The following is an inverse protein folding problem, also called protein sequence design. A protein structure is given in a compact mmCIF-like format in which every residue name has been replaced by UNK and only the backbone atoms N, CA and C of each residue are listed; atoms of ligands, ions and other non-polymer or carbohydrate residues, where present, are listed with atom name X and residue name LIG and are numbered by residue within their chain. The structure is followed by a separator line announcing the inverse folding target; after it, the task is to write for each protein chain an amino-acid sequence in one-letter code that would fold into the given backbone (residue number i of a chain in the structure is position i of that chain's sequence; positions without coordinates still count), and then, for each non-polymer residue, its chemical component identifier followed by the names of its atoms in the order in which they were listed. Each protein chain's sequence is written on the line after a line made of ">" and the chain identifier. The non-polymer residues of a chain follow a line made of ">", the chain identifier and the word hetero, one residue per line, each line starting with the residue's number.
data_IF_087274173191
#
_entry.id   IF_087274173191
#
_cell.length_a   1.000
_cell.length_b   1.000
_cell.length_c   1.000
_cell.angle_alpha   90.00
_cell.angle_beta   90.00
_cell.angle_gamma   90.00
#
_symmetry.space_group_name_H-M   'P 1'
#
loop_
_entity.id
_entity.type
_entity.pdbx_description
1 polymer ?
#
# COMPACT_ATOMS: atom_id res chain seq x y z
N UNK A 1 -0.94 7.44 5.79
CA UNK A 1 0.33 7.19 4.91
C UNK A 1 -0.27 5.47 3.88
N UNK A 2 0.39 5.99 2.34
CA UNK A 2 0.02 4.45 1.98
C UNK A 2 1.28 4.32 1.12
N UNK A 3 2.16 3.16 1.36
CA UNK A 3 3.69 2.98 0.92
C UNK A 3 4.20 1.50 0.58
N UNK A 4 4.21 1.15 -0.62
CA UNK A 4 4.62 0.20 -0.63
C UNK A 4 6.37 0.06 -0.15
N UNK A 5 6.45 -1.07 0.25
CA UNK A 5 8.00 -0.89 0.75
C UNK A 5 9.46 -1.30 -0.15
N UNK A 6 8.56 -2.08 -1.44
CA UNK A 6 9.56 -2.99 -1.98
C UNK A 6 10.25 -4.04 -1.11
N UNK A 7 9.36 -4.95 -1.54
CA UNK A 7 10.05 -6.48 -0.61
C UNK A 7 11.73 -6.97 -1.20
N UNK A 8 12.38 -7.62 -0.38
CA UNK A 8 13.64 -8.19 -0.33
C UNK A 8 13.39 -9.36 -1.68
N UNK A 9 12.92 -10.26 -1.97
CA UNK A 9 12.92 -10.80 -3.00
C UNK A 9 12.63 -10.01 -4.36
N UNK A 10 11.74 -8.67 -4.59
CA UNK A 10 12.36 -8.11 -6.06
C UNK A 10 13.02 -6.80 -5.81
N UNK A 11 13.96 -6.78 -4.59
CA UNK A 11 15.09 -5.76 -4.69
C UNK A 11 16.80 -6.19 -5.30
N UNK A 12 15.96 -6.78 -6.65
CA UNK A 12 17.47 -7.38 -7.26
C UNK A 12 18.21 -6.65 -8.03
N UNK A 13 19.23 -6.53 -8.48
CA UNK A 13 20.16 -6.27 -9.39
C UNK A 13 20.04 -5.74 -10.44
N UNK A 14 18.28 -7.15 -11.27
CA UNK A 14 18.32 -7.32 -12.58
C UNK A 14 17.11 -6.37 -12.63
N UNK A 15 16.10 -5.79 -11.52
CA UNK A 15 15.82 -4.39 -11.83
C UNK A 15 16.00 -3.61 -11.68
N UNK A 16 17.06 -3.09 -10.46
CA UNK A 16 17.57 -1.88 -9.87
C UNK A 16 19.54 -2.14 -10.35
N UNK A 17 19.44 -2.28 -11.28
CA UNK A 17 21.48 -2.26 -11.58
C UNK A 17 21.74 -1.03 -11.48
N UNK A 18 21.26 0.71 -11.26
CA UNK A 18 21.28 1.70 -10.91
C UNK A 18 21.77 1.29 -9.51
N UNK A 19 21.69 0.68 -8.93
CA UNK A 19 21.56 0.99 -7.17
C UNK A 19 22.51 0.15 -6.60
N UNK A 20 23.37 0.22 -6.11
CA UNK A 20 24.73 -0.40 -5.46
C UNK A 20 24.00 -1.59 -4.56
N UNK A 21 25.04 -2.41 -4.73
CA UNK A 21 24.06 -4.29 -3.77
C UNK A 21 24.12 -3.51 -3.03
N UNK A 22 24.94 -3.28 -1.99
CA UNK A 22 24.64 -3.08 -0.43
C UNK A 22 23.69 -1.87 0.22
N UNK A 23 22.85 -1.10 -0.63
CA UNK A 23 21.96 -0.38 -0.86
C UNK A 23 20.69 -0.73 -0.98
N UNK A 24 20.30 -2.09 -2.29
CA UNK A 24 19.63 -2.97 -2.15
C UNK A 24 19.31 -3.77 -0.69
N UNK A 25 20.36 -4.11 -0.25
CA UNK A 25 20.08 -4.94 1.39
C UNK A 25 19.15 -4.67 1.65
N UNK A 26 18.15 -5.50 2.66
CA UNK A 26 17.32 -5.10 3.43
C UNK A 26 17.67 -4.86 4.78
N UNK A 27 19.03 -5.06 5.27
CA UNK A 27 19.24 -4.76 6.51
C UNK A 27 19.82 -3.02 6.23
N UNK A 28 19.88 -2.63 5.16
CA UNK A 28 19.87 -1.24 5.14
C UNK A 28 19.03 -0.42 4.43
N UNK A 29 17.82 -1.33 3.80
CA UNK A 29 16.69 -0.56 3.31
C UNK A 29 15.67 -0.29 4.06
N UNK A 30 15.67 -1.24 5.24
CA UNK A 30 14.22 -1.49 6.56
C UNK A 30 14.64 -0.74 7.33
N UNK A 31 15.75 0.08 7.83
CA UNK A 31 16.34 1.52 8.40
C UNK A 31 15.64 2.44 7.79
N UNK A 32 15.89 2.89 6.45
CA UNK A 32 15.37 3.97 5.89
C UNK A 32 13.58 3.95 5.74
N UNK A 33 13.01 2.81 5.34
CA UNK A 33 11.70 2.67 5.27
C UNK A 33 11.14 2.74 6.85
N UNK A 34 11.89 2.01 7.82
CA UNK A 34 11.41 2.23 9.06
C UNK A 34 10.98 4.40 9.58
N UNK A 35 12.32 4.69 8.94
CA UNK A 35 12.52 6.00 9.33
C UNK A 35 11.64 7.18 8.54
N UNK A 36 11.69 7.03 7.36
CA UNK A 36 10.22 7.72 6.61
C UNK A 36 8.59 7.15 7.16
N UNK A 37 8.30 6.33 7.61
CA UNK A 37 7.20 5.85 8.17
C UNK A 37 6.93 6.87 9.48
N UNK A 38 8.47 6.50 10.48
CA UNK A 38 8.00 7.25 11.51
C UNK A 38 8.22 8.98 11.63
N UNK A 39 9.06 9.32 10.52
CA UNK A 39 8.87 10.92 9.81
C UNK A 39 7.54 11.24 9.45
N UNK A 40 6.67 10.87 8.84
CA UNK A 40 5.18 10.67 8.52
C UNK A 40 4.35 10.86 9.79
N UNK A 41 4.82 10.23 10.79
CA UNK A 41 3.73 9.92 11.73
C UNK A 41 2.09 9.80 11.71
N UNK A 42 1.88 8.72 10.86
CA UNK A 42 0.38 9.17 9.95
C UNK A 42 -0.42 8.54 11.12
N UNK A 43 -1.41 8.65 11.36
CA UNK A 43 -2.43 8.07 12.76
C UNK A 43 -2.57 6.38 11.92
N UNK A 44 -2.75 6.12 10.25
CA UNK A 44 -2.66 5.11 9.87
C UNK A 44 -2.10 4.72 8.49
N UNK A 45 -1.68 3.56 8.88
CA UNK A 45 -0.40 3.26 7.68
C UNK A 45 -0.93 2.06 6.91
N UNK A 46 -1.17 1.83 5.27
CA UNK A 46 -1.23 1.33 4.65
C UNK A 46 0.36 0.50 3.81
N UNK A 47 0.69 -0.37 4.26
CA UNK A 47 2.07 -1.00 3.71
C UNK A 47 1.55 -1.98 2.56
N UNK A 48 2.28 -2.26 1.17
CA UNK A 48 2.38 -3.16 0.50
C UNK A 48 3.66 -3.78 0.48
N UNK A 49 3.57 -4.87 -0.18
CA UNK A 49 5.26 -6.01 -0.04
C UNK A 49 5.73 -6.31 1.08
N UNK A 50 4.71 -6.26 2.14
CA UNK A 50 5.61 -6.73 3.63
C UNK A 50 5.80 -7.95 3.33
N UNK A 51 6.68 -8.51 3.43
CA UNK A 51 7.14 -9.99 3.67
C UNK A 51 6.51 -10.56 4.91
N UNK A 52 5.98 -11.59 4.77
CA UNK A 52 5.14 -12.50 6.12
C UNK A 52 6.39 -12.26 7.78
N UNK A 53 7.44 -12.72 7.20
CA UNK A 53 8.64 -12.60 8.30
C UNK A 53 8.83 -11.17 8.79
N UNK A 54 9.05 -10.57 8.00
CA UNK A 54 9.35 -9.07 8.68
C UNK A 54 8.12 -8.46 8.96
N UNK A 55 6.93 -8.51 8.79
CA UNK A 55 5.87 -7.96 9.57
C UNK A 55 6.24 -8.39 11.25
N UNK A 56 6.15 -9.65 11.53
CA UNK A 56 5.98 -10.28 12.83
C UNK A 56 7.23 -9.87 13.32
N UNK A 57 8.95 -9.75 12.91
CA UNK A 57 10.05 -9.72 13.22
C UNK A 57 10.28 -7.88 13.32
N UNK A 58 9.88 -7.37 12.72
CA UNK A 58 11.00 -6.15 12.22
C UNK A 58 9.40 -4.88 12.31
N UNK A 59 8.25 -5.30 11.76
CA UNK A 59 7.48 -3.80 11.21
C UNK A 59 6.43 -3.54 12.65
N UNK A 60 5.93 -4.86 12.93
CA UNK A 60 4.71 -4.56 14.29
C UNK A 60 5.52 -4.33 15.60
N UNK A 61 6.64 -5.03 16.05
CA UNK A 61 7.62 -4.91 17.17
C UNK A 61 7.55 -3.36 17.29
N UNK A 62 8.34 -3.07 16.35
CA UNK A 62 8.92 -1.64 15.80
C UNK A 62 7.99 -0.42 15.80
N UNK A 63 7.02 -0.78 15.37
CA UNK A 63 5.77 0.22 15.20
C UNK A 63 5.36 -0.33 16.76
N UNK A 64 4.93 -1.20 17.32
CA UNK A 64 4.55 -1.14 18.23
C UNK A 64 4.81 -0.06 19.56
N UNK A 65 6.20 -0.53 19.10
CA UNK A 65 7.26 0.56 20.84
C UNK A 65 6.78 2.33 20.21
N UNK A 66 6.37 2.42 19.13
CA UNK A 66 5.89 3.81 18.41
C UNK A 66 4.19 3.86 18.48
N UNK A 67 3.61 3.17 19.39
CA UNK A 67 2.12 3.30 19.71
C UNK A 67 1.00 2.70 18.83
N UNK A 68 1.82 1.83 17.28
CA UNK A 68 0.40 1.42 16.65
C UNK A 68 0.33 0.03 16.99
N UNK A 69 -0.94 -0.51 16.44
CA UNK A 69 -1.11 -2.06 16.48
C UNK A 69 -0.85 -1.63 14.78
N UNK A 70 -1.60 -3.26 14.53
CA UNK A 70 -1.40 -3.65 12.92
C UNK A 70 -1.79 -5.10 12.82
N UNK A 71 -2.54 -5.09 11.49
CA UNK A 71 -2.77 -6.78 10.82
C UNK A 71 -2.26 -6.85 9.36
N UNK A 72 -1.93 -7.84 9.42
CA UNK A 72 -1.32 -8.41 8.10
C UNK A 72 -1.91 -9.88 7.38
N UNK A 73 -1.92 -9.69 6.25
CA UNK A 73 -2.22 -10.96 5.10
C UNK A 73 -1.27 -11.10 4.14
N UNK A 74 -0.43 -12.13 4.22
CA UNK A 74 0.23 -12.75 2.52
C UNK A 74 -0.49 -13.20 1.81
N UNK A 75 -0.22 -12.53 0.38
CA UNK A 75 -0.63 -13.08 -0.78
C UNK A 75 -1.28 -14.46 -0.55
N UNK A 76 -2.41 -14.77 -1.46
CA UNK A 76 -2.73 -16.39 -1.75
C UNK A 76 -1.92 -17.65 -1.49
N UNK A 77 -1.41 -17.32 -2.13
CA UNK A 77 -0.09 -18.50 -2.73
C UNK A 77 0.85 -18.83 -1.20
N UNK A 78 0.90 -17.87 -0.49
CA UNK A 78 1.13 -18.56 0.57
C UNK A 78 0.65 -19.83 1.59
N UNK A 79 -1.01 -20.23 1.49
CA UNK A 79 -1.75 -21.25 1.36
C UNK A 79 -1.02 -22.44 0.87
N UNK A 80 -0.39 -22.62 -0.05
CA UNK A 80 -0.46 -24.08 -0.76
C UNK A 80 1.43 -24.01 -0.40
N UNK A 81 2.15 -22.80 -0.10
CA UNK A 81 3.40 -23.08 0.10
C UNK A 81 4.00 -23.94 1.50
N UNK A 82 4.99 -24.38 1.08
CA UNK A 82 6.33 -24.79 2.72
C UNK A 82 5.84 -23.80 3.90
N UNK A 83 6.31 -23.99 5.27
CA UNK A 83 6.51 -22.98 6.14
C UNK A 83 7.74 -22.30 5.93
N UNK A 84 8.70 -22.97 5.55
CA UNK A 84 10.24 -22.24 5.14
C UNK A 84 9.45 -21.28 4.09
N UNK A 85 9.34 -21.23 3.02
CA UNK A 85 9.05 -19.97 1.83
C UNK A 85 8.06 -19.31 2.12
N UNK A 86 6.46 -19.84 3.12
CA UNK A 86 5.52 -18.72 3.04
C UNK A 86 6.24 -17.51 4.10
N UNK A 87 7.26 -17.52 4.65
CA UNK A 87 7.89 -16.56 5.66
C UNK A 87 8.06 -15.73 4.69
N UNK A 88 8.51 -15.45 3.51
CA UNK A 88 9.09 -15.11 2.63
C UNK A 88 8.32 -14.35 1.11
N UNK A 89 7.23 -14.93 1.99
CA UNK A 89 5.42 -14.48 1.28
C UNK A 89 5.08 -13.00 1.50
N UNK A 90 5.01 -11.99 0.24
CA UNK A 90 4.67 -10.46 0.41
C UNK A 90 3.40 -10.74 0.47
N UNK A 91 2.27 -9.66 1.37
CA UNK A 91 1.28 -8.77 1.12
C UNK A 91 0.85 -7.68 1.78
N UNK A 92 0.19 -7.43 2.13
CA UNK A 92 -0.68 -5.93 2.18
C UNK A 92 -0.29 -6.41 4.25
N UNK A 93 0.02 -4.92 4.73
CA UNK A 93 -0.45 -4.64 6.10
C UNK A 93 -1.22 -2.72 6.46
N UNK A 94 -2.03 -3.23 7.56
CA UNK A 94 -2.35 -1.75 8.15
C UNK A 94 -2.11 -1.86 9.59
N UNK A 95 -1.30 -0.61 9.76
CA UNK A 95 -1.02 -0.05 11.15
C UNK A 95 -2.01 0.75 11.44
N UNK A 96 -2.54 1.07 12.96
CA UNK A 96 -3.43 2.66 13.03
C UNK A 96 -2.39 3.01 14.74
N UNK A 97 -2.97 3.62 14.95
CA UNK A 97 -2.07 4.51 16.64
C UNK A 97 -3.53 3.30 17.56
N UNK A 98 -2.94 3.11 18.55
CA UNK A 98 -3.75 1.84 19.41
C UNK A 98 -4.92 3.05 19.98
N UNK A 99 -4.08 3.78 20.47
CA UNK A 99 -5.14 4.92 21.39
C UNK A 99 -5.89 6.10 20.64
N UNK A 100 -5.87 5.79 19.27
CA UNK A 100 -7.20 6.43 18.54
C UNK A 100 -7.84 5.75 17.91
N UNK A 101 -7.70 4.22 17.68
CA UNK A 101 -8.86 3.23 17.09
C UNK A 101 -8.35 2.01 17.89
N UNK A 102 -9.93 1.38 18.01
CA UNK A 102 -9.85 -0.07 17.97
C UNK A 102 -9.87 -0.68 16.74
N UNK A 103 -9.51 -1.94 16.78
CA UNK A 103 -10.06 -2.75 15.62
C UNK A 103 -11.18 -3.44 15.77
N UNK A 104 -12.31 -3.74 14.97
CA UNK A 104 -13.59 -4.51 15.10
C UNK A 104 -13.04 -5.48 14.75
N UNK A 105 -12.90 -5.54 13.02
CA UNK A 105 -12.96 -6.56 12.50
C UNK A 105 -11.79 -6.61 11.32
N UNK A 106 -11.53 -7.34 11.13
CA UNK A 106 -10.45 -7.72 9.54
C UNK A 106 -11.61 -8.68 8.30
N UNK A 107 -10.72 -8.00 7.04
CA UNK A 107 -11.53 -8.49 5.89
C UNK A 107 -9.89 -9.05 5.10
N UNK A 108 -10.12 -10.42 4.84
CA UNK A 108 -9.16 -10.65 3.67
C UNK A 108 -9.91 -10.74 2.37
N UNK A 109 -9.56 -10.18 1.30
CA UNK A 109 -9.98 -10.32 -0.03
C UNK A 109 -9.56 -10.54 -1.21
N UNK A 110 -9.47 -11.94 -1.47
CA UNK A 110 -8.75 -13.08 -2.32
C UNK A 110 -9.37 -12.70 -3.80
N UNK A 111 -8.16 -11.96 -4.57
CA UNK A 111 -9.13 -11.77 -5.89
C UNK A 111 -9.37 -13.22 -7.43
N UNK A 112 -8.92 -14.06 -6.59
CA UNK A 112 -8.40 -15.30 -7.44
C UNK A 112 -9.64 -15.90 -7.28
N UNK A 113 -9.96 -16.01 -5.94
CA UNK A 113 -11.56 -17.01 -5.19
C UNK A 113 -12.75 -15.84 -5.62
N UNK A 114 -12.74 -14.39 -5.84
CA UNK A 114 -13.82 -13.81 -6.76
C UNK A 114 -13.33 -14.26 -7.91
N UNK A 115 -12.63 -13.90 -9.30
CA UNK A 115 -12.78 -14.51 -10.11
C UNK A 115 -12.80 -16.06 -10.26
N UNK A 116 -12.47 -17.05 -9.70
CA UNK A 116 -12.87 -17.85 -9.42
C UNK A 116 -14.42 -18.49 -9.75
N UNK A 117 -15.17 -17.91 -8.81
CA UNK A 117 -16.79 -17.41 -8.15
C UNK A 117 -17.84 -16.99 -9.01
N UNK A 118 -16.95 -15.72 -10.19
CA UNK A 118 -17.33 -15.14 -11.18
C UNK A 118 -17.02 -15.58 -12.56
N UNK A 119 -16.64 -16.14 -12.62
CA UNK A 119 -15.78 -17.15 -13.61
C UNK A 119 -16.62 -17.75 -14.83
N UNK A 120 -18.41 -17.94 -14.68
CA UNK A 120 -19.25 -18.46 -15.51
C UNK A 120 -19.58 -17.94 -16.48
N UNK A 121 -19.13 -18.65 -17.79
CA UNK A 121 -19.51 -17.91 -18.93
C UNK A 121 -17.79 -17.05 -19.86
N UNK A 122 -17.23 -16.70 -19.03
CA UNK A 122 -16.08 -16.34 -19.37
C UNK A 122 -14.37 -16.88 -19.24
N UNK A 123 -13.66 -17.84 -20.31
CA UNK A 123 -12.28 -18.25 -20.31
C UNK A 123 -11.31 -17.42 -19.97
N UNK A 124 -11.27 -15.81 -20.28
CA UNK A 124 -10.90 -14.41 -19.92
C UNK A 124 -10.62 -14.58 -18.25
N UNK A 125 -12.01 -14.67 -17.50
CA UNK A 125 -11.61 -14.68 -16.20
C UNK A 125 -10.64 -15.63 -15.80
N UNK A 126 -11.05 -17.31 -15.80
CA UNK A 126 -9.87 -18.21 -15.95
C UNK A 126 -8.58 -18.22 -16.18
N UNK A 127 -8.92 -17.89 -17.01
CA UNK A 127 -7.09 -17.76 -17.74
C UNK A 127 -6.34 -16.39 -17.30
N UNK A 128 -6.78 -15.41 -17.05
CA UNK A 128 -6.00 -14.01 -17.36
C UNK A 128 -6.01 -13.77 -15.36
N UNK A 129 -7.49 -13.74 -15.07
CA UNK A 129 -7.65 -13.10 -13.64
C UNK A 129 -7.50 -13.85 -12.64
N UNK A 130 -8.08 -14.83 -12.44
CA UNK A 130 -7.89 -16.48 -11.36
C UNK A 130 -6.80 -16.49 -11.43
N UNK A 131 -5.73 -17.16 -11.96
CA UNK A 131 -4.51 -17.34 -11.86
C UNK A 131 -3.24 -16.50 -10.93
N UNK A 132 -3.92 -15.02 -10.73
CA UNK A 132 -3.72 -14.03 -10.04
C UNK A 132 -3.66 -13.90 -8.49
N UNK A 133 -2.65 -13.70 -7.82
CA UNK A 133 -2.73 -13.94 -6.22
C UNK A 133 -2.71 -12.90 -5.73
N UNK A 134 -3.13 -11.72 -6.16
CA UNK A 134 -3.07 -10.75 -5.54
C UNK A 134 -4.23 -10.53 -4.62
N UNK A 135 -4.25 -9.76 -3.46
CA UNK A 135 -4.87 -9.54 -2.10
C UNK A 135 -5.48 -7.88 -2.22
N UNK A 136 -6.66 -7.96 -1.51
CA UNK A 136 -6.55 -6.49 -0.63
C UNK A 136 -6.90 -6.84 0.57
N UNK A 137 -6.98 -6.03 1.69
CA UNK A 137 -6.80 -6.24 3.12
C UNK A 137 -7.64 -4.76 3.82
N UNK A 138 -9.31 -5.15 4.51
CA UNK A 138 -9.26 -4.66 5.36
C UNK A 138 -9.79 -4.31 6.67
N UNK A 139 -9.14 -3.14 7.45
CA UNK A 139 -9.71 -3.26 9.08
C UNK A 139 -10.85 -2.35 8.49
N UNK A 140 -12.09 -2.96 9.56
CA UNK A 140 -12.98 -2.19 10.10
C UNK A 140 -12.55 -1.47 11.88
N UNK A 141 -12.27 -0.48 12.17
CA UNK A 141 -11.74 0.52 12.61
C UNK A 141 -12.54 1.17 13.43
N UNK A 142 -12.86 1.79 14.79
CA UNK A 142 -13.59 2.36 15.86
C UNK A 142 -12.70 3.64 15.80
N UNK A 143 -13.28 4.67 16.04
CA UNK A 143 -12.48 6.50 16.24
C UNK A 143 -12.50 5.78 18.01
N UNK A 144 -11.35 6.00 18.48
CA UNK A 144 -11.14 6.47 20.43
C UNK A 144 -11.35 7.76 20.98
N UNK A 145 -11.64 8.52 21.73
CA UNK A 145 -11.35 9.84 22.17
C UNK A 145 -10.15 10.44 21.51
N UNK A 146 -8.26 9.78 22.10
CA UNK A 146 -7.29 10.46 21.41
C UNK A 146 -7.37 10.69 19.66
N UNK A 147 -8.26 10.29 19.32
CA UNK A 147 -8.68 10.38 17.59
C UNK A 147 -9.12 11.87 17.84
N UNK A 148 -10.14 12.84 18.42
CA UNK A 148 -10.10 13.80 18.03
C UNK A 148 -9.34 14.94 19.17
N UNK A 149 -8.19 15.26 18.46
CA UNK A 149 -7.17 15.79 19.67
C UNK A 149 -7.65 18.04 19.70
N UNK A 150 -8.97 18.30 18.70
CA UNK A 150 -9.56 19.25 18.73
C UNK A 150 -10.15 19.74 20.09
N UNK A 151 -10.83 18.93 20.84
CA UNK A 151 -12.21 18.55 21.29
C UNK A 151 -13.09 18.05 20.95
N UNK A 152 -13.63 17.01 22.20
CA UNK A 152 -14.29 15.93 22.29
C UNK A 152 -15.61 16.48 21.70
N UNK A 153 -16.53 15.48 20.58
CA UNK A 153 -17.28 16.18 20.07
C UNK A 153 -18.40 15.95 20.99
N UNK A 154 -19.36 17.29 21.41
CA UNK A 154 -20.80 17.57 21.74
C UNK A 154 -21.32 16.24 21.59
N UNK A 155 -21.65 15.57 20.74
CA UNK A 155 -22.28 14.59 20.06
C UNK A 155 -21.43 13.19 20.46
N UNK A 156 -21.67 12.47 21.72
CA UNK A 156 -21.03 10.94 22.15
C UNK A 156 -21.20 10.27 21.00
N UNK A 157 -21.99 10.03 19.63
CA UNK A 157 -22.41 8.92 19.23
C UNK A 157 -21.19 9.38 17.72
N UNK A 158 -20.50 10.66 17.91
CA UNK A 158 -19.34 10.86 17.29
C UNK A 158 -17.66 10.19 17.79
N UNK A 159 -17.97 9.82 19.13
CA UNK A 159 -17.09 8.73 19.95
C UNK A 159 -17.16 7.41 19.24
N UNK A 160 -16.73 6.82 18.37
CA UNK A 160 -16.53 5.47 17.84
C UNK A 160 -17.00 5.17 16.44
N UNK A 161 -16.99 6.20 15.91
CA UNK A 161 -17.22 6.59 14.74
C UNK A 161 -16.36 5.24 13.87
N UNK A 162 -17.38 4.83 12.96
CA UNK A 162 -16.55 3.43 12.32
C UNK A 162 -16.17 4.12 11.00
N UNK A 163 -15.03 3.57 11.03
CA UNK A 163 -14.01 3.68 9.27
C UNK A 163 -13.43 2.43 9.28
N UNK A 164 -13.65 1.94 7.45
CA UNK A 164 -13.76 0.84 7.09
C UNK A 164 -12.09 1.38 5.99
N UNK A 165 -10.82 0.87 6.68
CA UNK A 165 -9.41 1.01 5.81
C UNK A 165 -9.31 0.19 5.18
N UNK A 166 -8.70 0.25 3.96
CA UNK A 166 -8.25 -0.79 2.86
C UNK A 166 -6.92 -0.91 2.22
N UNK A 167 -6.62 -1.88 1.88
CA UNK A 167 -5.50 -1.36 1.39
C UNK A 167 -5.49 -2.53 0.08
N UNK A 168 -5.36 -2.76 -1.05
CA UNK A 168 -4.61 -3.59 -2.43
C UNK A 168 -3.63 -3.36 -2.61
N UNK A 169 -3.08 -4.42 -3.47
CA UNK A 169 -1.62 -4.74 -3.96
C UNK A 169 -2.10 -5.28 -5.72
N UNK A 170 -2.54 -4.63 -6.40
CA UNK A 170 -3.26 -5.00 -7.84
C UNK A 170 -1.54 -5.35 -9.02
N UNK A 171 -2.32 -6.25 -9.53
CA UNK A 171 -0.92 -6.62 -10.41
C UNK A 171 -0.61 -6.10 -11.17
N UNK A 172 0.86 -6.06 -11.30
CA UNK A 172 1.72 -5.26 -11.65
C UNK A 172 1.77 -5.37 -13.18
N UNK A 173 1.88 -6.35 -13.86
CA UNK A 173 2.20 -6.24 -14.90
C UNK A 173 1.63 -5.49 -16.57
N UNK A 174 2.70 -4.37 -17.04
CA UNK A 174 1.83 -3.63 -18.08
C UNK A 174 0.95 -4.29 -19.08
N UNK A 175 1.09 -5.37 -19.85
CA UNK A 175 0.03 -6.32 -20.32
C UNK A 175 -1.38 -6.51 -19.78
N UNK A 176 -1.74 -6.51 -18.73
CA UNK A 176 -2.54 -7.02 -17.84
C UNK A 176 -3.41 -5.98 -17.28
N UNK A 177 -3.27 -4.79 -18.21
CA UNK A 177 -4.68 -3.49 -17.31
C UNK A 177 -6.33 -4.10 -17.85
N UNK A 178 -6.59 -5.17 -18.30
CA UNK A 178 -7.57 -5.94 -18.05
C UNK A 178 -7.95 -6.43 -16.63
N UNK A 179 -6.81 -6.99 -16.48
CA UNK A 179 -6.89 -7.87 -15.06
C UNK A 179 -6.96 -6.57 -13.76
N UNK A 180 -5.96 -5.79 -13.95
CA UNK A 180 -5.79 -4.38 -12.83
C UNK A 180 -7.37 -3.86 -12.82
N UNK A 181 -8.08 -3.79 -13.55
CA UNK A 181 -9.89 -3.10 -13.88
C UNK A 181 -10.26 -3.96 -13.23
N UNK A 182 -10.27 -5.34 -13.25
CA UNK A 182 -11.80 -6.48 -13.29
C UNK A 182 -11.06 -6.90 -11.86
N UNK A 183 -9.70 -6.75 -11.18
CA UNK A 183 -9.02 -6.55 -9.84
C UNK A 183 -9.79 -5.37 -8.73
N UNK A 184 -9.66 -4.42 -9.32
CA UNK A 184 -10.20 -3.11 -9.08
C UNK A 184 -11.95 -3.04 -8.35
N UNK A 185 -12.60 -2.98 -9.64
CA UNK A 185 -13.89 -3.62 -9.78
C UNK A 185 -14.50 -4.93 -8.33
N UNK A 186 -13.61 -5.97 -8.99
CA UNK A 186 -14.31 -6.92 -7.22
C UNK A 186 -13.70 -6.09 -6.25
N UNK A 187 -12.41 -5.72 -6.01
CA UNK A 187 -12.15 -4.73 -4.56
C UNK A 187 -13.66 -4.05 -4.56
N UNK A 188 -13.96 -3.13 -5.30
CA UNK A 188 -14.63 -2.15 -4.88
C UNK A 188 -16.24 -2.99 -4.55
N UNK A 189 -16.44 -4.07 -5.18
CA UNK A 189 -18.27 -4.72 -4.78
C UNK A 189 -17.94 -5.89 -3.16
N UNK A 190 -16.65 -6.06 -3.24
CA UNK A 190 -16.27 -6.71 -1.51
C UNK A 190 -16.25 -5.54 -1.03
N UNK A 191 -15.44 -4.19 -0.75
CA UNK A 191 -15.81 -3.56 0.18
C UNK A 191 -17.32 -2.94 0.05
N UNK A 192 -18.15 -2.85 -0.96
CA UNK A 192 -19.46 -2.51 -0.63
C UNK A 192 -20.26 -3.19 0.35
N UNK A 193 -20.01 -4.62 -0.20
CA UNK A 193 -20.98 -5.79 0.30
C UNK A 193 -20.25 -5.37 2.06
N UNK A 194 -18.84 -5.63 2.42
CA UNK A 194 -18.51 -5.44 3.91
C UNK A 194 -19.33 -4.12 4.60
N UNK A 195 -18.97 -2.93 3.53
CA UNK A 195 -19.81 -1.87 4.09
C UNK A 195 -21.28 -2.08 4.64
N UNK A 196 -22.45 -2.63 3.88
CA UNK A 196 -23.70 -2.71 3.87
C UNK A 196 -23.91 -3.62 4.57
N UNK A 197 -22.85 -4.86 5.09
CA UNK A 197 -23.06 -5.87 6.49
C UNK A 197 -22.74 -5.32 7.46
N UNK A 198 -21.23 -4.37 7.28
CA UNK A 198 -20.82 -3.25 8.64
C UNK A 198 -22.24 -2.51 9.34
N UNK A 199 -22.72 -1.75 8.57
CA UNK A 199 -23.78 -0.86 8.44
C UNK A 199 -25.26 -1.63 9.20
N UNK A 200 -25.66 -3.04 8.78
CA UNK A 200 -26.60 -3.41 9.27
C UNK A 200 -26.11 -4.07 10.62
N UNK A 201 -24.76 -4.88 11.35
CA UNK A 201 -24.42 -5.01 12.75
C UNK A 201 -24.40 -4.07 13.26
N UNK A 202 -23.79 -3.00 13.46
CA UNK A 202 -23.85 -1.34 13.69
C UNK A 202 -25.10 -1.41 14.18
N UNK A 203 -26.26 -1.22 12.92
CA UNK A 203 -27.64 -0.38 13.21
C UNK A 203 -28.34 -1.52 14.54
N UNK A 204 -28.17 -2.83 14.60
CA UNK A 204 -28.67 -3.84 15.01
C UNK A 204 -27.76 -3.62 16.70
N UNK A 205 -26.83 -3.08 16.76
CA UNK A 205 -26.32 -3.15 17.90
C UNK A 205 -26.31 -1.61 18.75
N UNK A 206 -27.74 -0.63 17.86
CA UNK A 206 -27.71 0.49 18.23
C UNK A 206 -26.34 1.52 18.04
N UNK A 207 -25.91 1.35 17.55
CA UNK A 207 -24.30 2.59 17.08
C UNK A 207 -24.59 2.97 15.62
N UNK A 208 -23.73 4.06 15.06
CA UNK A 208 -24.01 4.15 14.31
C UNK A 208 -23.32 3.63 13.01
N UNK A 209 -24.14 3.78 11.91
CA UNK A 209 -23.98 2.93 10.84
C UNK A 209 -23.46 3.41 9.35
N UNK A 210 -23.00 4.51 9.49
CA UNK A 210 -22.53 5.59 7.85
C UNK A 210 -20.81 4.90 8.33
N UNK A 211 -20.34 4.02 8.01
CA UNK A 211 -19.04 3.31 8.04
C UNK A 211 -18.55 4.66 6.63
N UNK A 212 -17.05 5.06 7.67
CA UNK A 212 -16.32 6.29 6.34
C UNK A 212 -15.62 4.98 5.63
N UNK A 213 -14.90 5.34 4.25
CA UNK A 213 -14.37 4.51 3.60
C UNK A 213 -12.99 5.18 2.92
N UNK A 214 -11.83 4.54 3.60
CA UNK A 214 -10.36 4.83 3.22
C UNK A 214 -9.75 4.37 2.38
N UNK A 215 -9.78 4.17 1.47
CA UNK A 215 -8.84 3.20 -0.02
C UNK A 215 -7.92 3.68 0.31
N UNK A 216 -6.65 2.99 0.09
CA UNK A 216 -5.08 2.91 0.11
C UNK A 216 -4.74 1.87 -1.11
N UNK A 217 -3.67 1.95 -1.89
CA UNK A 217 -3.09 0.70 -2.37
C UNK A 217 -2.13 0.73 -3.53
N UNK A 218 -0.95 -0.11 -3.83
CA UNK A 218 -0.80 0.05 -4.86
C UNK A 218 -1.60 -0.57 -6.33
N UNK A 219 -2.44 0.37 -7.13
CA UNK A 219 -2.86 0.02 -8.07
C UNK A 219 -2.15 -0.20 -9.23
N UNK A 220 -0.82 -0.37 -9.25
CA UNK A 220 -0.03 -0.33 -10.40
C UNK A 220 -0.57 0.03 -11.90
N UNK A 221 -1.05 1.03 -12.05
CA UNK A 221 -2.02 2.06 -12.65
C UNK A 221 -1.43 3.20 -12.62
N UNK A 222 -1.51 4.02 -13.92
CA UNK A 222 -1.37 5.07 -13.84
C UNK A 222 -2.49 6.04 -14.31
N UNK A 223 -2.39 7.43 -13.91
CA UNK A 223 -3.32 8.43 -13.90
C UNK A 223 -4.87 8.49 -15.07
N UNK A 224 -4.11 7.44 -15.98
CA UNK A 224 -5.09 8.24 -17.62
C UNK A 224 -5.84 6.93 -17.82
N UNK A 225 -5.60 5.36 -16.89
CA UNK A 225 -6.30 3.97 -16.78
C UNK A 225 -7.39 4.14 -16.25
N UNK A 226 -8.28 2.88 -17.00
CA UNK A 226 -9.58 2.45 -16.59
C UNK A 226 -9.88 2.29 -14.98
N UNK A 227 -9.02 1.86 -14.56
CA UNK A 227 -8.57 1.59 -12.79
C UNK A 227 -8.79 3.19 -12.34
N UNK A 228 -8.28 3.96 -12.51
CA UNK A 228 -8.80 5.60 -11.84
C UNK A 228 -9.96 6.11 -12.29
N UNK A 229 -10.15 6.10 -13.71
CA UNK A 229 -11.08 6.55 -14.27
C UNK A 229 -12.55 5.85 -13.42
N UNK A 230 -12.59 4.62 -13.25
CA UNK A 230 -13.20 3.62 -12.27
C UNK A 230 -13.31 4.02 -10.82
N UNK A 231 -12.40 4.53 -10.36
CA UNK A 231 -12.45 4.91 -8.92
C UNK A 231 -12.91 5.88 -8.79
N UNK A 232 -12.59 6.87 -9.86
CA UNK A 232 -13.43 8.25 -9.58
C UNK A 232 -14.52 8.67 -10.04
N UNK A 233 -14.83 7.70 -10.86
CA UNK A 233 -16.69 8.31 -11.79
C UNK A 233 -17.32 7.43 -10.84
N UNK A 234 -16.95 6.60 -10.43
CA UNK A 234 -17.69 5.33 -9.91
C UNK A 234 -18.29 4.24 -11.34
N UNK A 235 -18.05 3.91 -12.29
CA UNK A 235 -18.12 3.88 -13.59
C UNK A 235 -16.98 3.56 -14.51
N UNK A 236 -16.94 2.83 -15.06
CA UNK A 236 -16.27 2.42 -16.47
C UNK A 236 -16.94 1.76 -17.79
N UNK A 237 -17.23 2.15 -18.62
CA UNK A 237 -17.66 1.74 -19.88
C UNK A 237 -17.19 -0.08 -20.19
N UNK A 238 -18.55 -0.66 -20.35
CA UNK A 238 -17.87 -1.87 -20.49
C UNK A 238 -17.06 -2.70 -22.06
N UNK A 239 -17.09 -1.45 -23.10
CA UNK A 239 -16.20 -1.27 -23.86
C UNK A 239 -14.94 -0.57 -23.90
N UNK A 240 -14.45 -0.36 -22.39
CA UNK A 240 -13.32 0.63 -22.26
C UNK A 240 -11.92 -0.49 -22.93
N UNK A 241 -11.16 0.92 -23.48
CA UNK A 241 -10.05 -0.25 -24.34
C UNK A 241 -9.02 -0.83 -23.28
N UNK A 242 -9.47 -0.50 -21.57
CA UNK A 242 -8.42 -1.56 -21.23
C UNK A 242 -9.03 -3.30 -20.83
N UNK A 243 -10.33 -3.16 -21.74
CA UNK A 243 -10.81 -4.60 -21.31
C UNK A 243 -10.10 -5.53 -22.83
N UNK A 244 -9.58 -4.57 -23.41
CA UNK A 244 -8.91 -5.01 -24.57
C UNK A 244 -9.81 -6.23 -25.71
N UNK A 245 -10.83 -5.80 -25.64
CA UNK A 245 -12.16 -6.39 -26.45
C UNK A 245 -12.29 -7.84 -25.80
N UNK A 246 -12.09 -8.35 -24.63
CA UNK A 246 -11.64 -9.65 -24.60
C UNK A 246 -13.42 -10.07 -23.83
N UNK A 247 -13.81 -9.49 -23.88
CA UNK A 247 -15.96 -9.88 -23.86
C UNK A 247 -15.94 -10.17 -22.32
N UNK A 248 -15.58 -9.38 -21.62
CA UNK A 248 -16.18 -9.52 -19.97
C UNK A 248 -17.42 -9.07 -19.42
N UNK A 249 -18.12 -8.39 -20.39
CA UNK A 249 -18.90 -7.32 -20.47
C UNK A 249 -20.20 -8.88 -20.12
N UNK A 250 -20.35 -10.26 -20.21
CA UNK A 250 -21.25 -11.12 -19.64
C UNK A 250 -20.74 -11.53 -17.72
N UNK A 251 -19.72 -12.08 -17.58
CA UNK A 251 -19.22 -11.88 -16.19
C UNK A 251 -19.51 -10.70 -15.02
N UNK A 252 -19.36 -9.19 -16.10
CA UNK A 252 -19.73 -8.20 -15.42
C UNK A 252 -21.04 -7.91 -14.63
N UNK A 253 -21.81 -8.10 -16.09
CA UNK A 253 -23.12 -7.87 -15.49
C UNK A 253 -24.01 -8.59 -14.93
N UNK A 254 -23.64 -10.08 -14.74
CA UNK A 254 -24.16 -10.93 -13.66
C UNK A 254 -23.85 -10.08 -11.94
N UNK A 255 -23.00 -9.06 -11.52
CA UNK A 255 -22.36 -8.93 -10.43
C UNK A 255 -23.04 -7.45 -10.05
N UNK A 256 -23.86 -6.40 -11.06
CA UNK A 256 -23.92 -5.03 -10.41
C UNK A 256 -22.70 -4.56 -10.15
N UNK A 257 -21.50 -5.35 -10.69
CA UNK A 257 -20.31 -4.54 -11.21
C UNK A 257 -20.38 -3.06 -12.10
N UNK A 258 -21.23 -2.54 -12.58
CA UNK A 258 -21.57 -1.43 -13.63
C UNK A 258 -22.48 -0.18 -12.61
N UNK A 259 -22.53 -0.17 -11.07
CA UNK A 259 -22.94 0.47 -10.48
C UNK A 259 -22.27 0.50 -9.07
N UNK A 260 -21.27 1.76 -9.43
CA UNK A 260 -20.63 1.81 -7.69
C UNK A 260 -21.04 3.91 -7.44
N UNK A 261 -21.90 4.48 -7.90
CA UNK A 261 -22.26 5.34 -8.21
C UNK A 261 -22.93 5.66 -6.20
N UNK A 262 -23.96 4.57 -6.28
CA UNK A 262 -25.17 4.09 -5.17
C UNK A 262 -24.31 3.87 -3.85
N UNK A 263 -23.53 3.01 -3.76
CA UNK A 263 -23.10 2.51 -2.71
C UNK A 263 -22.41 3.66 -1.72
N UNK A 264 -21.44 4.25 -3.19
CA UNK A 264 -20.37 5.52 -2.57
C UNK A 264 -20.92 6.72 -2.47
N UNK A 265 -22.05 6.56 -2.93
CA UNK A 265 -22.58 7.98 -2.74
C UNK A 265 -23.69 8.04 -1.35
N UNK A 266 -24.31 7.05 -1.38
CA UNK A 266 -24.84 6.80 0.18
C UNK A 266 -24.31 6.80 1.06
N UNK A 267 -23.42 6.76 1.15
CA UNK A 267 -21.83 6.47 1.70
C UNK A 267 -21.24 8.41 2.19
N UNK A 268 -21.30 8.93 0.66
CA UNK A 268 -20.73 9.98 1.10
C UNK A 268 -21.92 11.35 1.34
N UNK A 269 -23.39 10.64 0.86
CA UNK A 269 -24.39 11.86 1.15
C UNK A 269 -24.66 12.02 2.25
N UNK A 270 -24.14 11.12 3.34
CA UNK A 270 -24.70 11.00 4.82
C UNK A 270 -23.29 11.86 6.07
N UNK A 271 -22.17 12.14 5.31
CA UNK A 271 -21.13 12.91 5.67
C UNK A 271 -19.44 12.47 5.39
N UNK A 272 -18.84 13.47 4.66
CA UNK A 272 -17.55 13.51 4.62
C UNK A 272 -16.89 13.12 3.49
N UNK A 273 -15.86 13.24 2.72
CA UNK A 273 -15.16 13.07 1.77
C UNK A 273 -13.99 11.70 1.62
N UNK A 274 -14.88 10.93 0.64
CA UNK A 274 -14.18 9.65 0.30
C UNK A 274 -12.30 10.42 -0.26
N UNK A 275 -11.51 9.48 0.45
CA UNK A 275 -9.85 9.80 0.57
C UNK A 275 -9.63 8.47 -0.51
N UNK A 276 -9.38 8.63 -1.63
CA UNK A 276 -8.54 7.58 -2.18
C UNK A 276 -6.84 7.77 -2.37
N UNK A 277 -6.14 7.42 -1.53
CA UNK A 277 -4.55 7.21 -1.85
C UNK A 277 -3.96 6.24 -2.63
N UNK A 278 -3.68 6.79 -4.31
CA UNK A 278 -2.85 5.91 -5.06
C UNK A 278 -1.16 6.01 -4.74
N UNK A 279 -0.63 4.97 -4.63
CA UNK A 279 0.78 5.38 -4.67
C UNK A 279 1.44 4.98 -6.78
N UNK A 280 1.61 5.89 -7.32
CA UNK A 280 2.57 5.43 -8.61
C UNK A 280 3.60 4.83 -8.39
N UNK A 281 4.12 3.93 -8.91
CA UNK A 281 5.21 3.30 -9.15
C UNK A 281 6.09 3.59 -10.12
N UNK A 282 7.17 4.28 -10.09
CA UNK A 282 8.42 4.61 -10.65
C UNK A 282 8.66 3.74 -11.56
N UNK A 283 8.09 3.41 -12.59
CA UNK A 283 8.90 2.72 -13.85
C UNK A 283 10.60 2.81 -13.92
N UNK A 284 11.40 2.03 -14.19
CA UNK A 284 12.83 2.49 -14.17
C UNK A 284 13.53 3.74 -15.04
N UNK A 285 14.00 4.49 -14.19
CA UNK A 285 14.26 5.93 -14.90
C UNK A 285 14.13 7.06 -14.58
N UNK A 286 13.98 7.50 -13.52
CA UNK A 286 14.00 8.07 -12.89
C UNK A 286 13.06 9.00 -11.54
N UNK A 287 14.21 8.81 -10.55
CA UNK A 287 13.71 9.55 -9.21
C UNK A 287 12.82 10.59 -9.34
N UNK A 288 11.35 10.61 -9.35
CA UNK A 288 10.67 11.54 -8.80
C UNK A 288 9.54 11.38 -7.94
N UNK A 289 10.14 11.18 -6.66
CA UNK A 289 9.50 11.07 -5.60
C UNK A 289 9.08 12.83 -5.31
N UNK A 290 7.60 12.83 -5.77
CA UNK A 290 6.64 13.65 -5.17
C UNK A 290 5.78 13.46 -4.02
N UNK A 291 5.94 13.67 -3.30
CA UNK A 291 4.66 13.53 -1.98
C UNK A 291 3.48 14.57 -2.73
N UNK A 292 2.44 13.52 -3.78
CA UNK A 292 1.27 14.35 -3.66
C UNK A 292 0.40 14.31 -2.81
N UNK A 293 -0.23 15.24 -2.25
CA UNK A 293 -1.15 15.74 -0.99
C UNK A 293 -2.82 14.81 -1.52
N UNK A 294 -2.83 14.26 -0.54
CA UNK A 294 -4.84 14.36 -0.10
C UNK A 294 -5.29 15.09 -1.10
N UNK A 295 -5.72 14.48 -1.97
CA UNK A 295 -7.22 15.47 -3.11
C UNK A 295 -8.42 14.80 -2.27
N UNK A 296 -9.05 16.32 -1.70
CA UNK A 296 -10.51 15.79 -1.44
C UNK A 296 -10.68 16.45 -2.72
N UNK A 297 -11.86 15.08 -3.49
CA UNK A 297 -13.00 15.35 -4.50
C UNK A 297 -13.38 16.40 -4.71
N UNK A 298 -13.65 17.37 -5.59
CA UNK A 298 -15.00 18.24 -5.49
C UNK A 298 -16.09 18.06 -5.41
N UNK A 299 -17.16 18.07 -4.66
CA UNK A 299 -18.27 17.97 -4.60
C UNK A 299 -18.68 18.36 -6.15
N UNK A 300 -19.63 17.58 -7.15
CA UNK A 300 -20.28 18.17 -8.54
C UNK A 300 -22.11 18.67 -7.51
N UNK A 301 -21.86 20.28 -8.28
CA UNK A 301 -23.51 20.20 -8.19
C UNK A 301 -23.44 21.84 -7.87
N UNK A 302 -24.09 22.96 -8.81
CA UNK A 302 -24.10 24.16 -8.52
C UNK A 302 -23.62 25.27 -9.68
N UNK A 303 -24.28 25.76 -10.77
CA UNK A 303 -24.47 26.52 -11.95
C UNK A 303 -24.37 27.73 -11.13
N UNK A 304 -23.23 28.79 -11.47
CA UNK A 304 -22.95 30.16 -11.13
C UNK A 304 -22.13 30.79 -12.01
N UNK A 305 -22.12 31.83 -13.21
CA UNK A 305 -21.17 32.29 -13.76
C UNK A 305 -20.87 33.26 -13.06
N UNK A 306 -19.61 33.46 -12.79
CA UNK A 306 -18.37 34.36 -12.47
C UNK A 306 -17.22 34.50 -13.27
N UNK A 307 -16.64 35.34 -14.18
CA UNK A 307 -15.55 35.62 -15.21
C UNK A 307 -14.79 35.37 -14.70
N UNK A 308 -13.41 35.03 -15.04
CA UNK A 308 -11.98 35.49 -15.21
C UNK A 308 -10.95 36.64 -15.21
N UNK A 309 -10.80 37.02 -13.65
CA UNK A 309 -9.39 37.68 -13.70
C UNK A 309 -8.35 37.41 -12.44
N UNK A 310 -7.29 37.38 -12.61
CA UNK A 310 -5.82 37.75 -11.81
C UNK A 310 -6.10 36.64 -10.51
N UNK A 311 -5.02 35.62 -10.42
CA UNK A 311 -3.66 36.62 -9.57
C UNK A 311 -2.92 34.90 -9.89
N UNK A 312 -2.04 35.33 -11.10
CA UNK A 312 -0.64 34.76 -11.50
C UNK A 312 0.46 35.62 -10.51
N UNK A 313 1.16 35.34 -9.59
CA UNK A 313 2.54 36.21 -9.21
C UNK A 313 2.70 35.03 -7.69
N UNK A 314 4.27 35.13 -8.60
CA UNK A 314 5.26 34.26 -7.41
C UNK A 314 5.26 32.27 -7.25
N UNK A 315 6.09 32.31 -7.70
CA UNK A 315 7.79 31.16 -7.03
C UNK A 315 8.44 31.53 -7.56
N UNK A 316 9.45 32.44 -7.83
CA UNK A 316 10.86 32.30 -7.82
C UNK A 316 11.86 31.73 -7.40
N UNK A 317 12.38 31.03 -7.94
CA UNK A 317 13.94 30.22 -7.69
C UNK A 317 14.43 30.39 -6.65
N UNK A 318 15.06 29.58 -5.53
CA UNK A 318 15.82 28.99 -5.32
C UNK A 318 15.86 27.32 -4.41
N UNK A 319 16.58 26.70 -5.66
CA UNK A 319 17.66 25.30 -5.17
C UNK A 319 18.27 26.15 -6.42
N UNK A 320 19.56 26.36 -5.72
CA UNK A 320 20.86 26.12 -5.46
C UNK A 320 21.87 25.28 -5.12
N UNK A 321 22.40 24.58 -6.09
CA UNK A 321 23.13 23.11 -6.24
C UNK A 321 24.25 23.81 -5.19
N UNK A 322 23.95 22.83 -3.87
CA UNK A 322 25.84 23.08 -3.60
C UNK A 322 26.17 21.44 -3.74
N UNK A 323 27.74 21.51 -4.10
CA UNK A 323 28.15 19.96 -4.31
C UNK A 323 29.25 19.92 -2.82
N UNK A 324 28.71 18.36 -2.64
CA UNK A 324 29.50 17.54 -1.52
C UNK A 324 30.97 17.71 -1.96
N UNK A 325 32.24 18.22 -1.39
CA UNK A 325 33.16 18.45 -1.51
C UNK A 325 33.90 17.15 -0.63
N UNK A 326 34.64 15.72 -1.06
CA UNK A 326 35.18 15.12 -0.19
C UNK A 326 36.45 15.47 0.56
N UNK A 327 36.51 16.20 2.16
CA UNK A 327 37.45 16.24 2.53
C UNK A 327 37.74 15.38 3.43
N UNK A 328 39.49 14.51 2.73
CA UNK A 328 40.10 13.48 4.03
C UNK A 328 40.77 14.19 5.09
N UNK A 329 40.53 14.17 6.08
CA UNK A 329 41.13 14.08 6.96
C UNK A 329 42.04 12.69 7.38
N UNK A 330 43.74 13.27 7.89
CA UNK A 330 44.20 11.44 8.35
C UNK A 330 44.35 11.43 9.74
N UNK A 331 44.48 10.48 10.81
CA UNK A 331 44.70 10.23 11.85
C UNK A 331 46.09 8.93 11.74
N UNK A 332 47.21 9.35 12.49
CA UNK A 332 48.26 8.33 12.36
C UNK A 332 48.32 7.46 13.22
N UNK A 333 48.33 6.23 13.09
CA UNK A 333 48.97 5.17 13.79
C UNK A 333 50.40 5.15 13.86
N UNK A 334 50.66 4.78 15.51
CA UNK A 334 51.98 4.88 16.37
C UNK A 334 52.60 3.16 15.79
N UNK A 335 53.64 3.33 15.20
CA UNK A 335 55.28 2.22 14.88
C UNK A 335 55.34 1.79 15.81
N UNK A 336 55.27 0.03 15.75
CA UNK A 336 56.40 0.07 16.75
C UNK A 336 57.94 -0.22 16.25
N UNK A 337 58.22 -0.24 17.58
CA UNK A 337 59.67 -0.17 17.50
C UNK A 337 60.96 -1.48 17.76
N UNK A 338 61.84 -2.02 17.06
CA UNK A 338 62.27 -3.35 16.50
C UNK A 338 63.30 -3.92 18.11
N UNK A 339 63.06 -5.16 17.96
CA UNK A 339 63.91 -5.87 19.11
C UNK A 339 64.36 -6.92 18.74
N UNK A 340 65.94 -7.52 18.50
CA UNK A 340 67.04 -8.12 18.10
C UNK A 340 66.76 -9.81 18.41
N UNK A 341 67.27 -10.22 16.76
CA UNK A 341 67.73 -11.80 17.10
C UNK A 341 69.14 -11.98 17.95
N UNK A 342 69.04 -13.35 18.32
CA UNK A 342 69.89 -14.42 17.25
C UNK A 342 69.08 -15.67 17.83
N UNK A 343 70.02 -16.59 17.13
CA UNK A 343 70.04 -17.29 15.94
C UNK A 343 69.27 -18.70 15.40
N UNK A 344 70.08 -19.03 14.52
CA UNK A 344 69.41 -20.78 14.07
C UNK A 344 69.93 -21.82 14.61
N UNK A 345 69.06 -23.13 14.09
CA UNK A 345 69.41 -24.25 14.10
C UNK A 345 68.20 -25.26 13.63
N UNK A 346 69.28 -25.91 12.48
CA UNK A 346 68.60 -27.43 11.69
C UNK A 346 67.26 -27.93 11.73
N UNK A 347 67.26 -28.00 10.59
CA UNK A 347 66.06 -29.30 10.19
C UNK A 347 67.06 -31.01 10.33
N UNK A 348 65.95 -31.93 10.15
CA UNK A 348 65.79 -32.80 9.39
C UNK A 348 64.83 -33.64 9.61
N UNK A 349 63.72 -33.88 8.32
CA UNK A 349 63.50 -35.56 7.69
C UNK A 349 62.75 -36.23 8.88
N UNK A 350 61.80 -36.35 7.96
CA UNK A 350 60.82 -37.83 7.54
C UNK A 350 59.85 -38.26 9.30
N UNK A 351 58.67 -38.76 8.67
CA UNK A 351 57.89 -39.70 8.13
C UNK A 351 56.29 -40.12 8.61
N UNK A 352 55.84 -40.12 7.86
CA UNK A 352 54.34 -40.97 8.28
C UNK A 352 54.06 -42.13 8.74
N UNK A 353 53.11 -42.64 8.73
CA UNK A 353 52.56 -43.67 8.16
C UNK A 353 50.81 -43.11 7.70
#
# INVERSE_FOLDING_TARGET
>A
MCYNVLCDKYATRQMYGYCPSWALEWDYRKKGILDEIRHYSADIISLQEVETDQFYSFFLPELKQDGYDGIFSPKSRAKTMSESERKYVDGCAIFFRSAKFALVKEHLIEFNQLAMANSEGSDNMLNRVMPKDNIGLAALLKTKEAAWENGIPTDASILGQPILVCTAHIHWDPEFCDVKLIQTMMLSNELRSILEDSARTLRLAGQRDNVQLLLCGDFNSLPDSGVVEFLSSGRVSSEHRDFKELGYAGSLRHHRLHLLQQAVDDAAGSSGPVVAGLVPRAQGGRLSASPHTLRSLPAAGGAGDVSEHEQQLQWSDRAQVAPVTARASPHPHPRPTPARHPPAATAPVSAAP
#
